data_IF_688528938813
#
_entry.id   IF_688528938813
#
_cell.length_a   1.000
_cell.length_b   1.000
_cell.length_c   1.000
_cell.angle_alpha   90.00
_cell.angle_beta   90.00
_cell.angle_gamma   90.00
#
_symmetry.space_group_name_H-M   'P 1'
#
loop_
_entity.id
_entity.type
_entity.pdbx_description
1 polymer ?
#
# COMPACT_ATOMS: atom_id res chain seq x y z
N UNK A 1 0.78 5.54 24.65
CA UNK A 1 0.55 5.36 23.69
C UNK A 1 -0.19 6.73 23.16
N UNK A 2 0.44 7.43 22.36
CA UNK A 2 -0.46 8.91 22.22
C UNK A 2 -1.23 9.05 20.85
N UNK A 3 -2.27 9.53 21.34
CA UNK A 3 -3.21 9.39 19.83
C UNK A 3 -2.83 10.54 18.87
N UNK A 4 -1.68 11.17 19.14
CA UNK A 4 -1.37 12.03 18.07
C UNK A 4 -0.54 11.12 17.29
N UNK A 5 0.65 10.14 17.49
CA UNK A 5 1.58 9.81 17.33
C UNK A 5 1.15 8.50 16.29
N UNK A 6 -0.03 7.95 17.10
CA UNK A 6 -0.46 6.51 15.91
C UNK A 6 -1.58 7.67 14.82
N UNK A 7 -2.57 8.98 14.86
CA UNK A 7 -2.51 9.58 13.87
C UNK A 7 -1.57 9.79 12.54
N UNK A 8 -0.56 10.20 13.26
CA UNK A 8 0.81 10.67 12.11
C UNK A 8 0.92 9.03 11.56
N UNK A 9 1.04 8.05 12.01
CA UNK A 9 1.30 6.77 11.28
C UNK A 9 -0.10 6.32 10.69
N UNK A 10 -0.63 6.45 10.75
CA UNK A 10 -1.95 6.51 10.16
C UNK A 10 -2.03 7.00 8.68
N UNK A 11 -1.38 8.68 8.85
CA UNK A 11 -1.20 9.28 7.56
C UNK A 11 0.04 9.35 6.64
N UNK A 12 1.02 8.52 7.33
CA UNK A 12 1.90 7.85 6.52
C UNK A 12 1.57 6.72 5.85
N UNK A 13 0.87 5.89 6.28
CA UNK A 13 0.39 4.35 6.09
C UNK A 13 -0.34 4.64 4.99
N UNK A 14 -1.37 5.95 4.82
CA UNK A 14 -2.60 6.29 3.53
C UNK A 14 -1.53 7.04 2.50
N UNK A 15 -0.74 7.85 2.75
CA UNK A 15 0.42 8.67 1.65
C UNK A 15 1.07 7.11 0.80
N UNK A 16 1.95 5.88 1.88
CA UNK A 16 2.77 4.74 0.85
C UNK A 16 1.48 4.40 0.10
N UNK A 17 0.35 4.06 0.88
CA UNK A 17 -0.74 2.87 0.04
C UNK A 17 -1.24 3.41 -1.37
N UNK A 18 -1.19 5.42 -1.17
CA UNK A 18 -1.06 5.70 -2.75
C UNK A 18 -0.20 5.69 -2.97
N UNK A 19 1.03 6.00 -2.93
CA UNK A 19 2.62 5.47 -3.40
C UNK A 19 2.80 4.53 -4.20
N UNK A 20 2.38 3.52 -3.57
CA UNK A 20 2.39 2.18 -4.07
C UNK A 20 1.53 1.68 -4.92
N UNK A 21 -0.05 2.11 -4.93
CA UNK A 21 -0.94 2.54 -5.88
C UNK A 21 -0.23 2.95 -7.36
N UNK A 22 0.22 4.06 -7.12
CA UNK A 22 0.40 4.78 -8.52
C UNK A 22 1.05 3.98 -8.80
N UNK A 23 2.71 3.29 -8.59
CA UNK A 23 4.00 2.42 -8.75
C UNK A 23 3.00 1.28 -9.22
N UNK A 24 2.07 0.47 -9.01
CA UNK A 24 1.41 -0.19 -9.74
C UNK A 24 0.72 -0.36 -10.77
N UNK A 25 0.20 1.07 -11.30
CA UNK A 25 -0.13 1.30 -12.14
C UNK A 25 0.78 1.75 -12.89
N UNK A 26 2.02 2.07 -13.18
CA UNK A 26 3.47 2.82 -13.44
C UNK A 26 3.53 1.11 -14.30
N UNK A 27 3.42 -0.14 -13.31
CA UNK A 27 4.35 -1.26 -13.44
C UNK A 27 3.08 -1.93 -15.11
N UNK A 28 1.78 -1.48 -14.81
CA UNK A 28 0.80 -2.15 -15.69
C UNK A 28 1.05 -1.00 -16.93
N UNK A 29 1.25 -0.42 -16.95
CA UNK A 29 1.06 0.83 -18.35
C UNK A 29 2.97 -0.12 -18.96
N UNK A 30 3.63 -0.05 -17.80
CA UNK A 30 4.93 -0.77 -18.53
C UNK A 30 4.59 -2.84 -19.17
N UNK A 31 4.14 -3.21 -18.20
CA UNK A 31 3.80 -4.69 -19.20
C UNK A 31 3.26 -4.20 -20.62
N UNK A 32 2.07 -3.65 -20.47
CA UNK A 32 1.37 -3.05 -21.69
C UNK A 32 2.21 -2.87 -23.11
N UNK A 33 3.34 -2.28 -22.43
CA UNK A 33 4.32 -1.80 -23.83
C UNK A 33 5.47 -3.01 -23.76
N UNK A 34 5.64 -3.45 -23.04
CA UNK A 34 6.79 -4.79 -23.15
C UNK A 34 5.57 -5.87 -24.26
N UNK A 35 4.64 -6.42 -23.84
CA UNK A 35 3.75 -7.41 -24.38
C UNK A 35 3.77 -6.84 -25.76
N UNK A 36 3.30 -5.88 -25.97
CA UNK A 36 2.67 -5.36 -27.46
C UNK A 36 4.48 -5.42 -28.46
N UNK A 37 4.95 -5.16 -27.71
CA UNK A 37 6.55 -5.06 -28.20
C UNK A 37 7.49 -6.39 -28.10
N UNK A 38 6.85 -7.20 -27.67
CA UNK A 38 7.11 -8.61 -28.46
C UNK A 38 7.72 -9.15 -26.90
N UNK A 39 8.28 -8.47 -25.85
CA UNK A 39 9.35 -8.75 -25.01
C UNK A 39 8.72 -9.62 -23.64
N UNK A 40 9.97 -10.16 -23.44
CA UNK A 40 9.63 -11.10 -22.00
C UNK A 40 8.67 -10.29 -20.97
N UNK A 41 7.90 -10.76 -20.81
CA UNK A 41 7.17 -10.13 -19.41
C UNK A 41 7.58 -10.79 -18.11
N UNK A 42 7.86 -11.93 -18.01
CA UNK A 42 7.80 -12.48 -16.51
C UNK A 42 7.97 -12.30 -15.00
N UNK A 43 9.68 -11.59 -15.57
CA UNK A 43 9.86 -10.73 -14.17
C UNK A 43 8.95 -9.70 -13.70
N UNK A 44 8.44 -8.82 -15.34
CA UNK A 44 7.58 -7.73 -14.95
C UNK A 44 6.93 -8.24 -14.44
N UNK A 45 6.09 -9.17 -14.70
CA UNK A 45 4.67 -9.52 -13.97
C UNK A 45 4.92 -9.95 -12.84
N UNK A 46 5.85 -11.00 -12.05
CA UNK A 46 6.26 -11.60 -10.95
C UNK A 46 6.65 -9.80 -9.66
N UNK A 47 7.45 -9.04 -10.51
CA UNK A 47 7.60 -7.75 -9.94
C UNK A 47 5.89 -6.93 -9.35
N UNK A 48 4.79 -7.15 -10.46
CA UNK A 48 3.87 -7.06 -9.90
C UNK A 48 2.99 -7.48 -9.05
N UNK A 49 3.38 -8.72 -8.90
CA UNK A 49 2.51 -9.64 -7.93
C UNK A 49 3.19 -9.61 -6.77
N UNK A 50 4.25 -9.14 -6.41
CA UNK A 50 5.19 -8.68 -5.33
C UNK A 50 4.63 -7.44 -4.75
N UNK A 51 4.41 -6.64 -5.83
CA UNK A 51 4.18 -5.19 -5.44
C UNK A 51 2.84 -5.41 -5.08
N UNK A 52 2.09 -5.99 -5.66
CA UNK A 52 0.46 -5.95 -5.04
C UNK A 52 0.21 -6.70 -3.89
N UNK A 53 0.97 -7.38 -3.45
CA UNK A 53 1.38 -8.39 -2.24
C UNK A 53 1.60 -7.04 -0.83
N UNK A 54 2.90 -6.90 -1.46
CA UNK A 54 2.91 -5.54 -0.40
C UNK A 54 2.24 -4.39 -0.12
N UNK A 55 1.63 -4.21 -1.19
CA UNK A 55 -0.26 -3.04 -1.01
C UNK A 55 -0.46 -3.62 -0.29
N UNK A 56 -1.40 -4.88 -0.31
CA UNK A 56 -2.03 -5.67 0.64
C UNK A 56 -1.70 -5.66 1.97
N UNK A 57 -0.24 -5.86 2.48
CA UNK A 57 0.12 -5.78 4.07
C UNK A 57 -0.05 -4.18 4.47
N UNK A 58 0.50 -3.15 3.76
CA UNK A 58 0.40 -1.72 3.96
C UNK A 58 -1.27 -1.62 4.07
N UNK A 59 -2.18 -2.25 3.03
CA UNK A 59 -3.50 -2.58 3.98
C UNK A 59 -3.83 -2.75 4.95
N UNK A 60 -3.40 -3.77 5.11
CA UNK A 60 -3.46 -4.24 6.73
C UNK A 60 -3.04 -3.94 8.29
N UNK A 61 -1.93 -3.21 7.79
CA UNK A 61 -0.85 -2.69 8.73
C UNK A 61 -2.03 -1.23 8.69
N UNK A 62 -2.45 -0.69 7.94
CA UNK A 62 -3.00 0.81 8.19
C UNK A 62 -4.75 0.75 8.94
N UNK A 63 -5.03 -0.79 8.67
CA UNK A 63 -6.21 -0.93 9.82
C UNK A 63 -5.73 -1.84 10.93
N UNK A 64 -4.38 -1.76 10.98
CA UNK A 64 -4.24 -2.17 12.90
C UNK A 64 -4.00 -1.00 13.33
N UNK A 65 -3.36 0.23 12.90
CA UNK A 65 -3.60 1.95 13.38
C UNK A 65 -4.97 2.15 13.44
N UNK A 66 -5.68 1.81 12.73
CA UNK A 66 -7.05 2.78 12.67
C UNK A 66 -7.91 1.87 13.93
N UNK A 67 -7.87 0.86 13.99
CA UNK A 67 -8.31 0.14 15.31
C UNK A 67 -7.87 0.21 16.85
N UNK A 68 -6.30 0.45 16.75
CA UNK A 68 -5.80 1.14 18.46
C UNK A 68 -6.54 2.81 18.55
N UNK A 69 -6.12 3.08 17.45
CA UNK A 69 -6.83 5.12 17.51
C UNK A 69 -8.68 5.02 17.88
N UNK A 70 -9.38 3.82 17.60
CA UNK A 70 -10.52 3.55 18.11
C UNK A 70 -10.52 3.08 19.44
N UNK A 71 -9.66 2.25 19.56
CA UNK A 71 -9.60 1.76 20.83
C UNK A 71 -9.14 3.32 21.95
N UNK A 72 -8.28 3.43 21.48
CA UNK A 72 -7.76 4.59 22.07
C UNK A 72 -8.88 6.23 22.71
N UNK A 73 -9.48 6.30 21.15
CA UNK A 73 -10.57 7.64 21.33
C UNK A 73 -11.98 7.01 22.83
N UNK A 74 -12.54 5.29 22.07
CA UNK A 74 -13.18 5.04 22.99
C UNK A 74 -13.21 4.55 24.91
N UNK A 75 -11.78 4.65 24.85
CA UNK A 75 -11.03 4.77 26.24
C UNK A 75 -10.82 6.17 27.09
N UNK A 76 -11.01 7.28 26.12
CA UNK A 76 -11.04 9.08 26.91
C UNK A 76 -11.89 8.64 27.34
N UNK A 77 -12.41 9.38 28.95
CA UNK A 77 -13.46 9.84 29.42
C UNK A 77 -14.23 11.54 28.99
#
# INVERSE_FOLDING_TARGET
MILEDEMRDLRLADNAIAAARSRIGRQLELLQVLERDGHDTELAEKLLAEMRRTLQTMIEHRAIIATAIGSIKSKKP
#
